data_IF_436386609812
#
_entry.id   IF_436386609812
#
_cell.length_a   1.000
_cell.length_b   1.000
_cell.length_c   1.000
_cell.angle_alpha   90.00
_cell.angle_beta   90.00
_cell.angle_gamma   90.00
#
_symmetry.space_group_name_H-M   'P 1'
#
loop_
_entity.id
_entity.type
_entity.pdbx_description
1 polymer ?
#
# COMPACT_ATOMS: atom_id res chain seq x y z
N UNK A 1 -13.95 -8.99 9.24
CA UNK A 1 -13.41 -8.14 9.35
C UNK A 1 -12.63 -7.71 7.55
N UNK A 2 -12.43 -7.17 7.09
CA UNK A 2 -12.45 -7.11 5.71
C UNK A 2 -10.75 -6.20 5.60
N UNK A 3 -10.19 -5.62 6.80
CA UNK A 3 -8.98 -5.05 6.48
C UNK A 3 -8.10 -5.88 6.81
N UNK A 4 -6.79 -6.20 6.44
CA UNK A 4 -5.81 -6.89 6.93
C UNK A 4 -4.71 -5.59 8.36
N UNK A 5 -4.34 -7.12 8.80
CA UNK A 5 -3.57 -6.19 10.22
C UNK A 5 -2.39 -6.75 10.54
N UNK A 6 -1.37 -5.91 11.08
CA UNK A 6 -0.53 -6.63 11.56
C UNK A 6 0.55 -7.04 10.61
N UNK A 7 1.25 -8.74 10.80
CA UNK A 7 1.81 -9.00 10.10
C UNK A 7 1.45 -9.05 8.35
N UNK A 8 0.04 -8.69 8.14
CA UNK A 8 -0.42 -9.02 6.87
C UNK A 8 -0.42 -8.10 6.03
N UNK A 9 -0.26 -6.87 6.88
CA UNK A 9 -0.19 -5.30 5.75
C UNK A 9 1.74 -5.29 5.48
N UNK A 10 1.63 -5.18 4.12
CA UNK A 10 2.35 -5.26 3.56
C UNK A 10 3.33 -3.97 3.58
N UNK A 11 4.53 -3.85 4.53
CA UNK A 11 5.16 -2.41 5.01
C UNK A 11 6.72 -2.88 4.87
N UNK A 12 7.63 -1.66 4.37
CA UNK A 12 8.74 -1.25 4.40
C UNK A 12 9.36 0.25 4.65
N UNK A 13 10.53 0.28 5.23
CA UNK A 13 11.32 1.33 5.61
C UNK A 13 11.47 1.81 4.66
N UNK A 14 11.53 3.49 4.68
CA UNK A 14 12.26 4.08 3.16
C UNK A 14 13.78 3.59 2.62
N UNK A 15 14.54 3.06 3.43
CA UNK A 15 15.60 2.91 2.86
C UNK A 15 16.24 1.48 2.55
N UNK A 16 15.37 0.76 2.22
CA UNK A 16 15.53 -0.11 1.62
C UNK A 16 15.51 0.07 0.13
N UNK A 17 15.98 -0.74 -0.44
CA UNK A 17 16.45 -0.96 -1.77
C UNK A 17 14.63 -1.44 -2.49
N UNK A 18 14.58 -1.27 -3.98
CA UNK A 18 13.13 -1.46 -4.74
C UNK A 18 13.24 -2.81 -4.47
N UNK A 19 14.40 -3.73 -4.38
CA UNK A 19 13.84 -5.08 -4.82
C UNK A 19 13.74 -5.75 -3.29
N UNK A 20 13.78 -5.26 -2.39
CA UNK A 20 13.15 -5.55 -0.80
C UNK A 20 11.87 -5.53 -0.86
N UNK A 21 11.24 -4.14 -1.20
CA UNK A 21 9.99 -3.82 -1.18
C UNK A 21 9.23 -4.51 -2.30
N UNK A 22 9.63 -4.96 -3.84
CA UNK A 22 9.12 -5.79 -4.41
C UNK A 22 9.15 -7.46 -3.11
N UNK A 23 9.79 -8.09 -2.89
CA UNK A 23 9.86 -8.78 -1.92
C UNK A 23 8.87 -8.84 -0.68
N UNK A 24 8.86 -7.69 -0.43
CA UNK A 24 7.23 -7.72 0.42
C UNK A 24 6.16 -7.58 0.05
N UNK A 25 5.97 -6.86 -1.04
CA UNK A 25 4.82 -7.23 -2.50
C UNK A 25 4.44 -8.69 -2.55
N UNK A 26 5.12 -8.95 -3.03
CA UNK A 26 5.08 -10.41 -3.01
C UNK A 26 4.60 -11.15 -1.87
N UNK A 27 5.75 -11.63 -1.02
CA UNK A 27 5.29 -12.35 0.22
C UNK A 27 3.84 -11.89 0.32
N UNK A 28 3.18 -10.29 0.81
CA UNK A 28 2.07 -10.09 1.11
C UNK A 28 0.78 -10.46 0.00
N UNK A 29 1.30 -10.19 -1.07
CA UNK A 29 0.08 -10.43 -2.30
C UNK A 29 -0.95 -9.59 -2.65
N UNK A 30 -0.57 -8.40 -1.60
CA UNK A 30 -1.44 -7.42 -1.84
C UNK A 30 -1.32 -6.47 -3.71
N UNK A 31 -0.18 -6.42 -3.81
CA UNK A 31 0.31 -5.59 -5.47
C UNK A 31 0.35 -4.21 -5.31
N UNK A 32 1.04 -4.25 -3.55
CA UNK A 32 1.75 -3.03 -3.48
C UNK A 32 1.77 -3.26 -1.84
N UNK A 33 2.75 -1.96 -1.63
CA UNK A 33 3.55 -1.91 0.21
C UNK A 33 3.61 -0.57 0.25
N UNK A 34 3.16 -0.62 1.83
CA UNK A 34 3.17 0.97 2.28
C UNK A 34 5.02 0.89 2.68
N UNK A 35 5.17 2.11 2.60
CA UNK A 35 6.69 2.70 2.85
C UNK A 35 6.52 3.48 4.58
N UNK A 36 7.29 2.91 5.50
CA UNK A 36 6.90 3.90 6.65
C UNK A 36 8.30 4.69 7.61
N UNK A 37 7.76 5.17 8.28
CA UNK A 37 9.09 5.51 9.53
C UNK A 37 9.40 4.17 10.62
N UNK A 38 10.03 5.40 11.04
CA UNK A 38 10.52 4.04 12.89
C UNK A 38 9.30 4.20 13.62
N UNK A 39 8.69 5.33 13.06
CA UNK A 39 7.47 5.21 14.57
C UNK A 39 5.95 4.69 13.69
N UNK A 40 6.48 3.86 12.37
CA UNK A 40 5.55 3.26 11.60
C UNK A 40 4.21 3.98 10.92
N UNK A 41 4.84 5.58 11.04
CA UNK A 41 3.84 6.56 10.17
C UNK A 41 3.97 6.27 8.59
N UNK A 42 3.08 6.89 7.76
CA UNK A 42 3.09 6.35 6.67
C UNK A 42 3.80 7.37 5.95
N UNK A 43 4.74 7.11 5.10
CA UNK A 43 5.37 8.33 4.27
C UNK A 43 5.37 8.04 2.73
N UNK A 44 4.73 6.35 2.33
CA UNK A 44 4.22 6.76 0.90
C UNK A 44 3.48 5.37 0.84
N UNK A 45 3.17 4.91 -0.59
CA UNK A 45 2.87 3.73 -1.29
C UNK A 45 3.69 3.68 -2.30
N UNK A 46 3.51 2.46 -2.63
CA UNK A 46 4.55 1.70 -3.99
C UNK A 46 3.36 0.31 -4.51
N UNK A 47 2.97 0.38 -5.64
CA UNK A 47 1.91 -0.16 -6.60
C UNK A 47 2.71 -1.34 -7.56
N UNK A 48 2.20 -1.95 -8.08
CA UNK A 48 2.24 -2.86 -9.52
C UNK A 48 2.37 -1.85 -10.30
N UNK A 49 1.26 -1.03 -10.43
CA UNK A 49 1.99 0.33 -11.52
C UNK A 49 3.36 1.21 -12.12
N UNK A 50 3.50 1.55 -10.36
CA UNK A 50 4.50 1.86 -10.07
C UNK A 50 5.97 1.38 -10.90
N UNK A 51 5.78 0.07 -10.16
CA UNK A 51 6.87 -0.79 -10.49
C UNK A 51 6.96 -1.02 -12.26
N UNK A 52 5.90 -0.56 -12.90
CA UNK A 52 5.99 -0.89 -14.29
C UNK A 52 6.72 0.22 -14.91
N UNK A 53 6.02 1.73 -14.28
CA UNK A 53 7.16 2.75 -14.94
C UNK A 53 8.21 3.30 -14.22
N UNK A 54 8.41 2.91 -12.97
CA UNK A 54 10.07 2.96 -12.40
C UNK A 54 10.95 2.21 -13.62
N UNK A 55 10.86 0.59 -14.00
CA UNK A 55 11.44 -0.14 -15.14
C UNK A 55 11.04 0.58 -16.35
N UNK A 56 9.85 1.09 -16.84
CA UNK A 56 10.21 1.83 -17.87
C UNK A 56 11.13 3.05 -17.99
N UNK A 57 10.76 3.32 -17.40
CA UNK A 57 11.88 4.46 -16.45
C UNK A 57 13.58 3.93 -16.61
N UNK A 58 13.85 2.88 -16.71
CA UNK A 58 15.09 2.32 -16.37
C UNK A 58 16.12 1.87 -15.35
N UNK A 59 15.13 2.42 -14.35
CA UNK A 59 15.85 1.91 -12.68
C UNK A 59 16.16 0.79 -12.72
N UNK A 60 17.33 0.16 -12.20
CA UNK A 60 17.89 -1.09 -11.61
C UNK A 60 17.11 -1.19 -9.85
N UNK A 61 16.22 -2.25 -9.74
CA UNK A 61 15.97 -2.83 -8.72
C UNK A 61 16.44 -2.89 -7.21
N UNK A 62 18.05 -3.22 -7.92
CA UNK A 62 18.60 -3.54 -6.81
C UNK A 62 19.81 -2.43 -6.09
N UNK A 63 19.42 -1.14 -6.95
CA UNK A 63 20.31 0.01 -6.23
C UNK A 63 19.42 0.95 -6.22
N UNK A 64 18.31 1.47 -6.55
CA UNK A 64 17.36 2.52 -6.16
C UNK A 64 16.51 2.51 -5.59
N UNK A 65 16.63 3.34 -4.69
CA UNK A 65 16.24 3.15 -3.41
C UNK A 65 14.64 3.04 -3.18
N UNK A 66 13.63 2.92 -2.27
CA UNK A 66 12.36 2.94 -2.30
C UNK A 66 11.68 4.20 -2.49
N UNK A 67 12.44 5.14 -1.14
CA UNK A 67 11.76 6.50 -1.15
C UNK A 67 12.34 6.94 -2.38
N UNK A 68 13.00 7.25 -3.70
CA UNK A 68 13.64 7.86 -4.45
C UNK A 68 11.81 7.41 -5.55
N UNK A 69 11.71 6.29 -5.27
CA UNK A 69 10.66 5.85 -6.75
C UNK A 69 9.35 5.98 -6.07
N UNK A 70 8.61 5.73 -4.75
CA UNK A 70 7.63 5.48 -4.30
C UNK A 70 6.92 7.12 -4.22
N UNK A 71 5.59 6.69 -3.88
CA UNK A 71 4.21 7.32 -4.40
C UNK A 71 4.41 8.02 -2.36
N UNK A 72 4.59 9.52 -3.15
CA UNK A 72 4.22 10.25 -1.47
C UNK A 72 2.69 10.62 -0.98
N UNK A 73 2.23 10.61 -2.33
CA UNK A 73 0.45 11.42 -2.22
C UNK A 73 -0.56 10.60 -2.19
N UNK A 74 -0.68 9.66 -1.00
CA UNK A 74 -1.68 8.01 -1.56
C UNK A 74 -2.92 8.65 -0.45
N UNK A 75 -3.75 8.05 -0.88
CA UNK A 75 -5.08 8.03 -0.50
C UNK A 75 -5.27 6.66 0.90
N UNK A 76 -5.58 7.46 1.91
CA UNK A 76 -5.55 6.31 3.48
C UNK A 76 -6.95 6.91 4.04
N UNK A 77 -7.45 5.78 4.67
CA UNK A 77 -8.56 5.73 5.16
C UNK A 77 -8.94 5.56 7.06
N UNK A 78 -10.07 5.30 7.54
CA UNK A 78 -9.58 5.18 9.06
C UNK A 78 -10.04 3.80 9.45
N UNK A 79 -9.95 3.38 9.87
CA UNK A 79 -9.94 1.72 10.61
C UNK A 79 -11.61 1.31 10.67
N UNK A 80 -12.47 2.73 11.33
CA UNK A 80 -14.04 2.67 11.46
C UNK A 80 -14.55 2.93 9.87
N UNK A 81 -13.85 3.10 8.69
CA UNK A 81 -14.65 3.36 7.65
C UNK A 81 -15.71 1.90 7.11
N UNK A 82 -16.80 2.08 6.65
CA UNK A 82 -17.39 1.31 6.00
C UNK A 82 -17.34 0.66 5.10
N UNK A 83 -17.68 -0.58 4.86
CA UNK A 83 -17.20 -1.56 3.52
C UNK A 83 -17.54 -0.57 1.97
N UNK A 84 -18.53 -0.29 2.55
CA UNK A 84 -19.10 0.53 0.99
C UNK A 84 -18.55 1.55 0.63
N UNK A 85 -17.85 2.63 1.82
CA UNK A 85 -17.27 3.63 1.98
C UNK A 85 -16.02 3.48 0.95
N UNK A 86 -15.43 1.91 1.57
CA UNK A 86 -13.83 2.03 1.17
C UNK A 86 -14.15 1.92 -0.45
N UNK A 87 -15.12 1.22 -0.77
CA UNK A 87 -15.28 0.20 -1.94
C UNK A 87 -15.46 1.85 -2.99
N UNK A 88 -16.25 2.63 -2.80
CA UNK A 88 -16.06 3.78 -3.45
C UNK A 88 -15.09 4.67 -3.55
N UNK A 89 -14.07 4.67 -2.34
CA UNK A 89 -12.34 5.37 -2.68
C UNK A 89 -11.97 4.72 -3.33
N UNK A 90 -11.85 3.22 -3.50
CA UNK A 90 -11.44 2.56 -4.35
C UNK A 90 -11.64 2.95 -5.77
N UNK A 91 -13.04 2.71 -6.09
CA UNK A 91 -13.55 3.31 -7.40
C UNK A 91 -13.40 4.76 -7.81
N UNK A 92 -13.80 5.51 -7.34
CA UNK A 92 -13.69 6.80 -7.81
C UNK A 92 -11.79 7.44 -7.75
N UNK A 93 -11.04 6.40 -7.14
CA UNK A 93 -9.90 6.91 -7.64
C UNK A 93 -8.74 6.16 -8.60
N UNK A 94 -10.03 5.03 -8.73
CA UNK A 94 -9.19 3.94 -9.64
C UNK A 94 -8.17 3.21 -8.98
N UNK A 95 -8.37 3.03 -7.41
CA UNK A 95 -6.90 1.91 -7.36
C UNK A 95 -7.50 1.04 -6.70
N UNK A 96 -6.90 -0.20 -6.26
CA UNK A 96 -7.10 -1.82 -6.06
C UNK A 96 -6.87 -1.93 -4.13
N UNK A 97 -5.81 -0.58 -3.99
CA UNK A 97 -5.74 -1.20 -2.25
C UNK A 97 -5.46 0.46 -1.74
N UNK A 98 -6.30 0.51 -0.32
CA UNK A 98 -6.01 1.75 0.39
C UNK A 98 -5.71 1.26 1.89
N UNK A 99 -4.30 2.59 2.13
CA UNK A 99 -3.87 2.09 3.67
C UNK A 99 -4.92 2.67 4.48
N UNK A 100 -4.59 1.86 5.73
CA UNK A 100 -5.58 2.44 6.98
C UNK A 100 -5.10 3.35 7.51
N UNK A 101 -5.07 4.17 8.41
CA UNK A 101 -4.34 5.13 9.18
C UNK A 101 -4.93 5.06 10.56
N UNK A 102 -4.52 5.54 11.63
CA UNK A 102 -4.68 6.57 12.71
C UNK A 102 -5.17 7.62 12.81
N UNK A 103 -5.46 8.15 13.47
CA UNK A 103 -5.68 9.88 13.67
C UNK A 103 -4.40 10.48 13.32
N UNK A 104 -3.10 9.90 13.81
CA UNK A 104 -1.94 10.48 14.10
C UNK A 104 -0.84 10.02 12.77
N UNK A 105 -1.59 9.10 11.75
CA UNK A 105 -1.14 8.90 10.46
C UNK A 105 -0.16 7.75 10.50
N UNK A 106 -0.08 6.89 11.78
CA UNK A 106 0.36 5.27 12.17
C UNK A 106 -0.44 4.27 11.09
N UNK A 107 0.18 3.67 10.27
CA UNK A 107 -0.05 2.43 9.37
C UNK A 107 -0.65 1.84 10.40
N UNK A 108 -2.01 1.00 10.53
CA UNK A 108 -2.82 0.46 10.89
C UNK A 108 -3.43 -1.32 10.18
N UNK A 109 -3.38 -0.93 9.00
CA UNK A 109 -4.15 -1.79 8.44
C UNK A 109 -4.23 -1.48 6.84
N UNK A 110 -4.44 -2.30 6.44
CA UNK A 110 -4.80 -2.33 4.43
C UNK A 110 -6.19 -2.81 4.10
N UNK A 111 -6.48 -2.52 3.12
CA UNK A 111 -7.45 -2.75 2.19
C UNK A 111 -7.42 -3.31 1.10
N UNK A 112 -8.24 -3.98 0.23
CA UNK A 112 -7.86 -4.51 -0.94
C UNK A 112 -9.40 -4.90 -1.51
N UNK A 113 -9.34 -4.35 -3.11
CA UNK A 113 -11.04 -4.55 -3.35
C UNK A 113 -10.82 -6.47 -3.69
N UNK A 114 -9.85 -6.99 -3.81
CA UNK A 114 -10.46 -8.34 -3.46
C UNK A 114 -11.22 -8.87 -2.69
N UNK A 115 -10.73 -8.46 -1.40
CA UNK A 115 -11.40 -8.79 0.13
C UNK A 115 -12.33 -8.38 0.09
N UNK A 116 -13.18 -6.96 -0.58
CA UNK A 116 -14.04 -6.74 -0.23
C UNK A 116 -15.03 -7.56 -1.10
N UNK A 117 -14.76 -8.44 -2.26
CA UNK A 117 -15.46 -9.13 -2.97
C UNK A 117 -15.83 -10.30 -2.05
N UNK A 118 -14.89 -11.04 -2.07
CA UNK A 118 -14.57 -12.31 -1.23
C UNK A 118 -16.01 -12.22 0.05
N UNK A 119 -15.99 -10.70 0.53
CA UNK A 119 -17.21 -11.04 1.82
C UNK A 119 -18.44 -10.32 1.12
N UNK A 120 -18.37 -10.64 0.23
CA UNK A 120 -20.09 -10.14 -0.57
C UNK A 120 -20.67 -9.51 -1.00
N UNK A 121 -19.94 -7.77 -0.91
CA UNK A 121 -20.46 -6.68 -1.11
C UNK A 121 -20.28 -6.10 -2.29
N UNK A 122 -20.06 -7.14 -3.23
CA UNK A 122 -20.49 -6.80 -5.13
C UNK A 122 -20.70 -7.77 -5.78
#
# INVERSE_FOLDING_TARGET
DVMRTGERVPAVTADVTLRDALFEMTDKGLGMTAIVDAANSILGIYTDGDLRRTLDAGADVRTTLIRDVMHTNCKTTHADVLAAEALRILEENKITSLLVSDDDGTLIGALNIHDLFREGLM
#
